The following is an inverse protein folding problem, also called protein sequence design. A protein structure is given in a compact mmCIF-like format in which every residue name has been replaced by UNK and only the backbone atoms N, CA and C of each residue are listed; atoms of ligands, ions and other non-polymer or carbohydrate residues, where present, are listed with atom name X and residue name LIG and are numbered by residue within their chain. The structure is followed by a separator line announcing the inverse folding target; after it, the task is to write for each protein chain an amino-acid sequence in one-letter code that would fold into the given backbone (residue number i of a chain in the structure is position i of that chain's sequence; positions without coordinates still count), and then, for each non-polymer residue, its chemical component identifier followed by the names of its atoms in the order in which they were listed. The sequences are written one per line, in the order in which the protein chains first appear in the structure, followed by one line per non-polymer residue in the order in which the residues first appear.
data_IF_283598778523
#
_entry.id   IF_283598778523
#
_cell.length_a   1.000
_cell.length_b   1.000
_cell.length_c   1.000
_cell.angle_alpha   90.00
_cell.angle_beta   90.00
_cell.angle_gamma   90.00
#
_symmetry.space_group_name_H-M   'P 1'
#
loop_
_entity.id
_entity.type
_entity.pdbx_description
1 polymer ?
#
# COMPACT_ATOMS: atom_id res chain seq x y z
N UNK A 1 -1.86 -14.92 -3.47
CA UNK A 1 -0.81 -14.30 -2.51
C UNK A 1 -1.94 -14.69 -1.39
N UNK A 2 -1.07 -15.57 -0.01
CA UNK A 2 -1.65 -15.79 1.39
C UNK A 2 -1.65 -14.26 2.38
N UNK A 3 -2.51 -14.39 3.08
CA UNK A 3 -1.93 -13.57 4.23
C UNK A 3 -0.36 -13.91 5.04
N UNK A 4 -0.23 -15.01 5.10
CA UNK A 4 1.25 -15.53 5.88
C UNK A 4 2.39 -15.40 5.18
N UNK A 5 2.32 -15.15 3.52
CA UNK A 5 2.84 -14.91 2.64
C UNK A 5 3.29 -13.18 2.55
N UNK A 6 1.95 -12.21 3.02
CA UNK A 6 2.49 -10.99 2.78
C UNK A 6 3.31 -10.53 4.53
N UNK A 7 3.03 -11.32 5.24
CA UNK A 7 3.31 -11.10 7.07
C UNK A 7 5.35 -11.54 6.54
N UNK A 8 5.43 -13.02 6.17
CA UNK A 8 6.69 -12.88 5.91
C UNK A 8 7.78 -11.90 5.41
N UNK A 9 7.11 -12.03 3.90
CA UNK A 9 8.19 -11.21 2.85
C UNK A 9 7.60 -9.46 3.12
N UNK A 10 6.50 -9.52 3.38
CA UNK A 10 5.71 -7.13 3.83
C UNK A 10 6.44 -6.94 2.49
N UNK A 11 6.11 -7.18 1.46
CA UNK A 11 5.72 -6.32 0.43
C UNK A 11 5.65 -4.66 -0.27
N UNK A 12 6.39 -4.51 -0.51
CA UNK A 12 5.34 -2.80 -1.16
C UNK A 12 4.35 -3.27 -2.04
N UNK A 13 3.33 -2.49 -1.83
CA UNK A 13 2.39 -2.58 -2.43
C UNK A 13 1.91 -1.42 -3.49
N UNK A 14 1.81 -1.40 -4.39
CA UNK A 14 1.55 -0.05 -5.29
C UNK A 14 0.19 -0.46 -6.12
N UNK A 15 -0.38 1.31 -6.60
CA UNK A 15 -1.57 1.04 -6.89
C UNK A 15 -2.16 2.64 -6.86
N UNK A 16 -4.14 2.73 -6.88
CA UNK A 16 -4.55 3.79 -6.42
C UNK A 16 -5.48 3.16 -5.90
N UNK A 17 -5.64 4.21 -4.48
CA UNK A 17 -6.97 3.64 -3.49
C UNK A 17 -7.54 5.32 -3.14
N UNK A 18 -8.99 5.21 -3.26
CA UNK A 18 -9.58 6.53 -2.50
C UNK A 18 -9.06 6.98 -0.86
N UNK A 19 -9.00 7.81 -0.54
CA UNK A 19 -8.96 8.34 0.89
C UNK A 19 -9.66 9.86 1.50
N UNK A 20 -10.33 9.51 2.32
CA UNK A 20 -11.45 11.23 2.06
C UNK A 20 -11.99 11.65 1.00
N UNK A 21 -12.30 10.40 0.10
CA UNK A 21 -12.80 11.68 -1.27
C UNK A 21 -11.40 12.03 -2.22
N UNK A 22 -9.76 11.62 -1.52
CA UNK A 22 -8.81 11.99 -2.58
C UNK A 22 -8.12 10.60 -3.23
N UNK A 23 -7.38 10.45 -4.17
CA UNK A 23 -7.28 9.63 -5.31
C UNK A 23 -5.88 9.69 -4.95
N UNK A 24 -4.95 8.64 -4.14
CA UNK A 24 -3.70 8.32 -3.58
C UNK A 24 -3.30 7.65 -4.09
N UNK A 25 -2.16 7.72 -5.08
CA UNK A 25 -1.45 7.15 -6.36
C UNK A 25 -0.13 6.65 -6.02
N UNK A 26 0.58 6.25 -5.83
CA UNK A 26 2.16 5.84 -5.60
C UNK A 26 2.04 4.09 -4.85
N UNK A 27 3.02 4.27 -3.95
CA UNK A 27 3.48 3.16 -3.23
C UNK A 27 3.08 3.01 -1.66
N UNK A 28 2.75 1.90 -0.94
CA UNK A 28 2.63 1.39 -0.24
C UNK A 28 3.22 0.47 0.98
N UNK A 29 4.23 1.22 1.69
CA UNK A 29 5.28 0.55 2.25
C UNK A 29 5.08 0.03 3.55
N UNK A 30 5.53 -1.37 3.81
CA UNK A 30 4.79 -1.75 4.97
C UNK A 30 5.96 -1.19 6.14
N UNK A 31 5.41 -0.79 7.48
CA UNK A 31 6.20 -0.41 8.27
C UNK A 31 5.79 -1.05 10.22
N UNK A 32 6.87 -1.60 10.78
CA UNK A 32 6.31 -1.97 11.67
C UNK A 32 6.27 -0.90 13.34
N UNK A 33 5.32 -0.99 13.57
CA UNK A 33 4.53 0.04 14.76
C UNK A 33 5.04 -0.57 15.69
N UNK A 34 5.97 -0.44 16.69
CA UNK A 34 6.24 -0.63 17.71
C UNK A 34 5.48 -0.54 19.38
N UNK A 35 4.46 0.54 19.44
CA UNK A 35 3.80 1.18 19.66
C UNK A 35 2.47 0.03 19.75
N UNK A 36 2.24 -0.54 19.16
CA UNK A 36 0.91 -1.31 18.57
C UNK A 36 1.44 -2.89 18.16
N UNK A 37 3.00 -3.07 18.17
CA UNK A 37 3.23 -4.26 17.76
C UNK A 37 2.71 -4.82 16.23
N UNK A 38 2.67 -3.95 15.48
CA UNK A 38 1.87 -4.16 14.15
C UNK A 38 2.89 -3.55 13.09
N UNK A 39 2.23 -4.58 11.94
CA UNK A 39 2.39 -4.07 10.26
C UNK A 39 1.43 -3.24 10.08
N UNK A 40 2.14 -1.98 9.81
CA UNK A 40 1.03 -1.20 9.10
C UNK A 40 1.42 -0.44 7.41
N UNK A 41 1.12 -0.19 6.65
CA UNK A 41 1.30 0.18 5.46
C UNK A 41 1.56 1.50 5.56
N UNK A 42 2.70 2.33 4.56
CA UNK A 42 2.50 3.62 4.67
C UNK A 42 2.70 3.98 2.91
N UNK A 43 1.41 5.37 3.24
CA UNK A 43 1.92 5.75 1.50
C UNK A 43 2.86 6.86 1.60
N UNK A 44 3.09 6.31 0.28
CA UNK A 44 4.04 7.11 -0.51
C UNK A 44 4.03 7.54 -2.01
N UNK A 45 4.03 8.94 -2.18
CA UNK A 45 3.40 9.37 -4.07
C UNK A 45 4.91 8.87 -4.32
N UNK A 46 4.47 8.96 -5.92
CA UNK A 46 5.55 8.54 -7.09
C UNK A 46 6.89 9.09 -7.02
N UNK A 47 7.02 10.45 -6.27
CA UNK A 47 8.36 10.95 -5.88
C UNK A 47 9.14 10.22 -4.76
N UNK A 48 8.73 9.13 -4.06
CA UNK A 48 8.97 8.99 -2.95
C UNK A 48 8.69 9.83 -1.66
N UNK A 49 7.43 10.63 -1.49
CA UNK A 49 7.64 11.59 -0.80
C UNK A 49 6.82 10.71 0.34
N UNK A 50 7.04 10.54 1.76
CA UNK A 50 5.62 10.60 2.47
C UNK A 50 4.41 11.26 2.72
N UNK A 51 3.21 10.25 2.31
CA UNK A 51 2.17 11.19 2.52
C UNK A 51 1.53 10.93 3.86
N UNK A 52 0.26 11.49 4.63
CA UNK A 52 -0.23 11.09 5.42
C UNK A 52 -1.12 10.27 5.79
N UNK A 53 -0.90 9.21 5.27
CA UNK A 53 -2.45 7.79 4.78
C UNK A 53 -1.31 6.53 5.28
N UNK A 54 -1.80 5.67 5.91
CA UNK A 54 -1.56 4.46 5.86
C UNK A 54 -2.76 3.73 6.25
N UNK A 55 -2.76 1.98 6.22
CA UNK A 55 -3.72 1.17 6.48
C UNK A 55 -3.08 -0.11 7.18
N UNK A 56 -3.69 -0.89 8.01
CA UNK A 56 -3.43 -2.02 8.42
C UNK A 56 -2.74 -3.18 7.40
N UNK A 57 -2.34 -4.05 7.96
CA UNK A 57 -1.74 -5.42 6.78
C UNK A 57 -2.56 -5.90 6.28
N UNK A 58 -4.27 -6.37 7.16
CA UNK A 58 -5.13 -6.85 6.76
C UNK A 58 -5.91 -5.93 5.33
N UNK A 59 -6.29 -4.67 5.41
CA UNK A 59 -6.21 -3.94 4.67
C UNK A 59 -5.77 -3.97 3.44
N UNK A 60 -4.36 -3.82 3.20
CA UNK A 60 -3.62 -3.89 2.67
C UNK A 60 -3.77 -6.04 1.83
N UNK A 61 -3.79 -6.61 2.62
CA UNK A 61 -4.09 -8.26 1.66
C UNK A 61 -5.21 -7.70 1.09
N UNK A 62 -6.31 -7.28 1.59
CA UNK A 62 -7.53 -7.08 1.46
C UNK A 62 -7.44 -6.41 -0.52
N UNK A 63 -7.25 -5.25 -0.14
CA UNK A 63 -6.80 -4.21 -1.77
C UNK A 63 -6.32 -5.00 -2.60
N UNK A 64 -4.83 -5.94 -1.97
CA UNK A 64 -4.23 -6.77 -3.34
C UNK A 64 -5.20 -7.71 -3.57
N UNK A 65 -6.26 -8.31 -3.00
CA UNK A 65 -7.01 -9.54 -3.36
C UNK A 65 -8.36 -9.07 -4.26
N UNK A 66 -8.39 -7.76 -4.11
CA UNK A 66 -9.37 -6.90 -4.85
C UNK A 66 -8.61 -6.77 -5.92
N UNK A 67 -7.82 -6.65 -6.40
CA UNK A 67 -7.02 -5.96 -7.68
C UNK A 67 -6.61 -4.64 -7.46
N UNK A 68 -7.02 -4.29 -6.47
CA UNK A 68 -6.99 -2.51 -6.22
C UNK A 68 -5.16 -2.17 -6.26
N UNK A 69 -4.59 -3.20 -5.63
CA UNK A 69 -3.26 -2.88 -5.33
C UNK A 69 -2.43 -3.92 -5.86
N UNK A 70 -1.06 -4.17 -6.30
CA UNK A 70 -0.51 -4.97 -7.49
C UNK A 70 0.79 -5.05 -6.24
N UNK A 71 1.41 -5.42 -6.41
CA UNK A 71 2.86 -5.98 -6.14
C UNK A 71 4.09 -5.42 -7.85
N UNK A 72 3.53 -4.96 -8.80
CA UNK A 72 4.18 -4.42 -10.05
C UNK A 72 4.10 -2.84 -9.47
N UNK A 73 5.37 -2.38 -9.95
CA UNK A 73 5.61 -0.79 -9.54
C UNK A 73 5.09 0.09 -10.38
N UNK A 74 4.84 -0.41 -11.23
CA UNK A 74 4.17 0.19 -13.27
C UNK A 74 2.73 0.53 -12.12
N UNK A 75 2.20 -0.31 -11.68
CA UNK A 75 0.92 0.34 -10.77
C UNK A 75 0.95 1.65 -9.94
N UNK A 76 2.02 1.95 -9.32
CA UNK A 76 2.29 3.14 -8.62
C UNK A 76 2.22 4.71 -9.16
N UNK A 77 2.61 4.40 -11.25
CA UNK A 77 2.93 5.32 -11.62
C UNK A 77 1.64 6.58 -11.98
N UNK A 78 0.90 7.65 -11.71
CA UNK A 78 0.22 8.54 -12.08
C UNK A 78 -0.42 8.19 -13.40
N UNK A 79 0.66 8.19 -14.45
CA UNK A 79 0.27 8.12 -15.88
C UNK A 79 -0.60 7.07 -16.26
N UNK A 80 -0.51 5.88 -15.26
CA UNK A 80 -1.65 4.47 -15.86
C UNK A 80 -3.07 5.05 -15.20
N UNK A 81 -3.15 6.07 -14.65
CA UNK A 81 -4.60 5.95 -14.08
C UNK A 81 -5.27 7.65 -14.51
N UNK A 82 -4.50 8.05 -15.91
CA UNK A 82 -4.99 9.27 -16.91
C UNK A 82 -5.84 8.26 -18.16
#
# INVERSE_FOLDING_TARGET
MTLLDILQNKPTLYGSIMVKGSQKIGSFRPKYNKYTNTIQYAYYTEKGNRGQVGFSLNTGYHLLNKGQLSLDPEKGKIGNYL
#
